data_IF_358801966333
#
_entry.id   IF_358801966333
#
_cell.length_a   1.000
_cell.length_b   1.000
_cell.length_c   1.000
_cell.angle_alpha   90.00
_cell.angle_beta   90.00
_cell.angle_gamma   90.00
#
_symmetry.space_group_name_H-M   'P 1'
#
loop_
_entity.id
_entity.type
_entity.pdbx_description
1 polymer ?
#
# COMPACT_ATOMS: atom_id res chain seq x y z
N UNK A 1 47.11 -24.41 0.58
CA UNK A 1 47.08 -23.28 1.17
C UNK A 1 46.76 -23.31 2.81
N UNK A 2 47.62 -22.58 3.33
CA UNK A 2 47.35 -22.77 4.87
C UNK A 2 46.15 -21.84 5.12
N UNK A 3 44.88 -22.37 6.05
CA UNK A 3 44.32 -21.54 6.98
C UNK A 3 44.85 -20.75 7.47
N UNK A 4 44.31 -19.26 8.00
CA UNK A 4 44.69 -18.63 8.35
C UNK A 4 43.42 -18.32 9.76
N UNK A 5 44.05 -18.09 10.95
CA UNK A 5 43.43 -18.46 11.80
C UNK A 5 43.41 -16.38 12.83
N UNK A 6 42.31 -16.49 13.46
CA UNK A 6 42.57 -15.07 14.04
C UNK A 6 42.25 -14.94 15.53
N UNK A 7 42.38 -14.32 16.08
CA UNK A 7 42.28 -13.85 17.63
C UNK A 7 40.46 -13.63 17.65
N UNK A 8 39.53 -14.27 18.41
CA UNK A 8 38.27 -13.34 19.08
C UNK A 8 38.07 -12.01 18.95
N UNK A 9 39.22 -11.63 19.40
CA UNK A 9 38.87 -9.72 19.56
C UNK A 9 38.84 -9.62 17.65
N UNK A 10 39.81 -10.02 17.36
CA UNK A 10 39.84 -9.38 15.86
C UNK A 10 38.38 -10.41 14.72
N UNK A 11 37.64 -11.53 15.38
CA UNK A 11 36.93 -11.77 14.59
C UNK A 11 35.63 -10.63 14.30
N UNK A 12 35.62 -10.66 16.04
CA UNK A 12 34.36 -9.50 16.83
C UNK A 12 34.75 -7.96 15.92
N UNK A 13 35.75 -7.78 15.95
CA UNK A 13 35.96 -6.52 15.34
C UNK A 13 35.83 -6.18 13.88
N UNK A 14 36.00 -7.51 13.05
CA UNK A 14 35.57 -7.33 11.60
C UNK A 14 34.35 -8.10 11.08
N UNK A 15 33.67 -8.24 12.08
CA UNK A 15 32.33 -8.93 11.68
C UNK A 15 31.04 -8.06 12.94
N UNK A 16 32.01 -6.71 13.18
CA UNK A 16 30.61 -6.06 14.33
C UNK A 16 29.63 -6.79 14.69
N UNK A 17 29.95 -7.42 15.42
CA UNK A 17 28.63 -8.29 16.13
C UNK A 17 29.36 -8.80 17.55
N UNK A 18 28.21 -9.17 18.69
CA UNK A 18 28.62 -9.08 19.88
C UNK A 18 28.80 -10.67 19.76
N UNK A 19 28.99 -10.91 20.92
CA UNK A 19 30.26 -12.40 21.16
C UNK A 19 29.44 -13.00 21.17
N UNK A 20 28.23 -13.53 22.03
CA UNK A 20 26.84 -14.41 21.58
C UNK A 20 26.45 -14.79 19.73
N UNK A 21 26.56 -13.47 19.25
CA UNK A 21 26.52 -13.79 17.91
C UNK A 21 27.69 -14.75 17.02
N UNK A 22 28.74 -14.32 17.29
CA UNK A 22 30.29 -14.92 17.07
C UNK A 22 29.84 -16.60 17.19
N UNK A 23 29.87 -16.78 18.27
CA UNK A 23 29.39 -18.20 19.02
C UNK A 23 28.04 -18.83 18.43
N UNK A 24 27.50 -18.47 17.60
CA UNK A 24 26.40 -18.56 17.51
C UNK A 24 26.31 -19.32 16.10
N UNK A 25 27.54 -18.35 15.17
CA UNK A 25 27.72 -18.67 13.79
C UNK A 25 29.01 -20.15 14.29
N UNK A 26 29.78 -19.77 15.24
CA UNK A 26 30.27 -21.60 15.32
C UNK A 26 29.55 -22.40 15.42
N UNK A 27 28.67 -22.74 16.38
CA UNK A 27 27.65 -23.43 16.46
C UNK A 27 26.84 -23.99 15.50
N UNK A 28 26.40 -22.93 14.61
CA UNK A 28 26.01 -23.49 13.22
C UNK A 28 26.78 -23.80 11.78
N UNK A 29 28.27 -24.01 12.70
CA UNK A 29 29.06 -23.88 11.12
C UNK A 29 29.31 -23.10 10.49
N UNK A 30 29.13 -22.47 10.61
CA UNK A 30 29.57 -20.49 9.75
C UNK A 30 30.91 -20.68 9.48
N UNK A 31 31.35 -20.34 10.86
CA UNK A 31 32.83 -20.01 11.08
C UNK A 31 33.57 -21.32 11.78
N UNK A 32 34.57 -21.76 10.79
CA UNK A 32 35.32 -22.70 11.84
C UNK A 32 35.79 -21.91 12.75
N UNK A 33 36.41 -22.93 14.31
CA UNK A 33 36.55 -22.42 14.96
C UNK A 33 37.42 -23.54 15.80
N UNK A 34 38.74 -23.52 16.00
CA UNK A 34 39.94 -23.91 16.85
C UNK A 34 40.78 -23.72 18.46
N UNK A 35 40.94 -24.70 18.92
CA UNK A 35 41.55 -24.30 20.00
C UNK A 35 43.20 -23.29 19.89
N UNK A 36 43.61 -22.88 20.65
CA UNK A 36 44.65 -22.14 20.54
C UNK A 36 45.75 -22.61 20.58
N UNK A 37 46.93 -23.34 19.92
CA UNK A 37 47.78 -24.11 20.73
C UNK A 37 48.61 -23.57 21.44
N UNK A 38 48.75 -22.19 21.66
CA UNK A 38 49.38 -21.59 22.76
C UNK A 38 48.73 -21.59 24.07
N UNK A 39 47.24 -21.57 24.41
CA UNK A 39 46.45 -21.23 25.41
C UNK A 39 45.19 -21.76 24.61
N UNK A 40 45.23 -23.06 25.16
CA UNK A 40 43.98 -23.87 25.05
C UNK A 40 42.92 -23.41 25.50
N UNK A 41 42.73 -22.50 26.55
CA UNK A 41 41.25 -21.78 27.07
C UNK A 41 41.03 -20.97 25.73
N UNK A 42 41.81 -20.43 25.00
CA UNK A 42 41.37 -19.15 23.71
C UNK A 42 40.87 -20.22 22.62
N UNK A 43 39.98 -19.32 21.72
CA UNK A 43 39.35 -20.10 20.58
C UNK A 43 40.49 -19.53 19.47
N UNK A 44 40.60 -19.95 18.40
CA UNK A 44 41.28 -19.38 17.12
C UNK A 44 39.94 -19.91 15.92
N UNK A 45 39.46 -18.33 15.00
CA UNK A 45 38.74 -18.41 14.10
C UNK A 45 38.75 -18.17 12.77
N UNK A 46 38.51 -18.96 11.51
CA UNK A 46 39.09 -19.45 10.45
C UNK A 46 39.05 -17.80 9.71
N UNK A 47 40.03 -16.73 9.30
CA UNK A 47 40.25 -15.40 8.40
C UNK A 47 39.10 -15.66 7.53
N UNK A 48 38.37 -16.60 6.62
CA UNK A 48 38.48 -16.80 5.05
C UNK A 48 36.55 -16.86 5.13
N UNK A 49 36.62 -17.84 6.51
CA UNK A 49 34.73 -17.70 6.81
C UNK A 49 34.51 -16.36 7.65
N UNK A 50 35.27 -15.53 8.33
CA UNK A 50 34.48 -14.58 9.20
C UNK A 50 35.22 -13.34 7.72
N UNK A 51 35.65 -12.91 7.31
CA UNK A 51 35.20 -12.34 5.50
C UNK A 51 34.67 -12.13 4.83
N UNK A 52 34.04 -13.80 4.32
CA UNK A 52 33.23 -14.16 3.84
C UNK A 52 32.05 -13.55 4.90
N UNK A 53 31.59 -13.63 6.07
CA UNK A 53 30.38 -13.20 6.39
C UNK A 53 30.39 -11.64 6.88
N UNK A 54 31.30 -11.22 6.70
CA UNK A 54 31.76 -10.04 7.02
C UNK A 54 31.01 -8.81 5.73
N UNK A 55 31.40 -9.24 4.52
CA UNK A 55 30.97 -9.14 3.25
C UNK A 55 29.68 -9.37 3.10
N UNK A 56 28.88 -9.91 3.97
CA UNK A 56 27.00 -9.97 4.03
C UNK A 56 27.04 -8.97 5.04
N UNK A 57 26.19 -7.99 4.83
CA UNK A 57 26.03 -6.99 5.65
C UNK A 57 25.52 -7.41 7.33
N UNK A 58 25.26 -6.54 8.00
CA UNK A 58 24.69 -6.99 9.52
C UNK A 58 23.48 -7.19 9.37
N UNK A 59 22.59 -8.49 9.93
CA UNK A 59 21.53 -8.29 9.96
C UNK A 59 20.64 -9.36 9.70
N UNK A 60 21.71 -10.22 8.29
CA UNK A 60 20.95 -11.04 6.91
C UNK A 60 20.79 -12.73 7.19
N UNK A 61 21.06 -12.84 8.56
CA UNK A 61 21.39 -14.34 8.89
C UNK A 61 20.40 -14.68 9.45
N UNK A 62 19.68 -14.53 9.67
CA UNK A 62 18.47 -15.50 10.46
C UNK A 62 17.02 -16.69 9.22
N UNK A 63 17.42 -17.09 8.52
CA UNK A 63 16.53 -17.55 7.83
C UNK A 63 17.31 -18.18 6.50
N UNK A 64 17.80 -18.95 6.68
CA UNK A 64 18.41 -20.01 5.49
C UNK A 64 18.51 -21.62 6.36
N UNK A 65 17.26 -21.49 6.11
CA UNK A 65 16.82 -23.06 5.82
C UNK A 65 16.74 -23.90 4.75
N UNK A 66 17.24 -24.73 4.15
CA UNK A 66 17.78 -25.46 3.10
C UNK A 66 16.42 -25.36 2.15
N UNK A 67 16.70 -24.98 0.91
CA UNK A 67 15.59 -25.42 -0.32
C UNK A 67 16.92 -25.97 -1.16
N UNK A 68 17.57 -26.90 -1.48
CA UNK A 68 18.19 -28.16 -2.62
C UNK A 68 17.00 -27.97 -4.02
N UNK A 69 17.43 -27.10 -4.75
CA UNK A 69 16.53 -26.77 -6.29
C UNK A 69 16.26 -26.09 -6.56
N UNK A 70 17.41 -25.59 -7.78
CA UNK A 70 17.13 -24.45 -9.13
C UNK A 70 17.56 -23.10 -8.67
N UNK A 71 18.10 -22.35 -10.03
CA UNK A 71 18.99 -21.29 -9.57
C UNK A 71 17.23 -20.21 -9.76
N UNK A 72 17.36 -19.21 -8.61
CA UNK A 72 16.48 -18.04 -8.97
C UNK A 72 17.21 -17.18 -9.17
N UNK A 73 16.57 -16.22 -10.54
CA UNK A 73 17.28 -15.55 -11.05
C UNK A 73 17.26 -13.92 -9.91
N UNK A 74 17.76 -13.28 -9.46
CA UNK A 74 17.82 -12.12 -8.66
C UNK A 74 17.23 -12.16 -7.21
N UNK A 75 17.95 -12.29 -6.59
CA UNK A 75 17.74 -11.61 -5.29
C UNK A 75 18.17 -10.09 -5.39
N UNK A 76 17.23 -8.94 -5.65
CA UNK A 76 16.90 -8.01 -5.75
C UNK A 76 16.93 -7.20 -4.32
N UNK A 77 18.17 -6.66 -3.94
CA UNK A 77 18.39 -5.81 -2.51
C UNK A 77 16.86 -5.59 -2.04
N UNK A 78 16.23 -5.71 -0.85
CA UNK A 78 15.51 -5.23 -0.68
C UNK A 78 16.09 -3.81 0.17
N UNK A 79 16.27 -3.34 -0.59
CA UNK A 79 16.48 -1.34 -0.38
C UNK A 79 15.69 -0.77 0.68
N UNK A 80 14.29 -0.79 0.26
CA UNK A 80 13.85 -0.70 1.56
C UNK A 80 14.19 -0.18 2.98
N UNK A 81 14.50 0.50 3.38
CA UNK A 81 14.86 0.85 4.56
C UNK A 81 14.07 0.64 6.43
N UNK A 82 13.60 0.01 6.15
CA UNK A 82 12.35 -0.76 7.28
C UNK A 82 13.46 -1.53 7.85
N UNK A 83 13.80 -1.49 9.27
CA UNK A 83 14.49 -2.43 10.19
C UNK A 83 13.36 -3.51 10.30
N UNK A 84 13.68 -4.48 9.90
CA UNK A 84 12.54 -5.82 10.26
C UNK A 84 12.78 -6.09 11.77
N UNK A 85 11.76 -5.25 12.52
CA UNK A 85 11.82 -5.40 13.92
C UNK A 85 11.92 -6.94 14.14
N UNK A 86 12.43 -8.02 15.08
CA UNK A 86 12.58 -9.39 15.08
C UNK A 86 11.12 -9.31 15.59
N UNK A 87 10.15 -10.37 14.29
CA UNK A 87 8.56 -10.72 14.72
C UNK A 87 7.65 -10.23 13.65
N UNK A 88 8.22 -9.19 13.08
CA UNK A 88 7.14 -8.75 11.77
C UNK A 88 7.16 -9.82 10.76
N UNK A 89 5.73 -10.27 9.83
CA UNK A 89 5.59 -11.03 9.05
C UNK A 89 6.10 -10.50 7.71
N UNK A 90 7.19 -10.65 7.50
CA UNK A 90 7.30 -10.25 5.84
C UNK A 90 6.16 -10.79 4.93
N UNK A 91 5.72 -10.16 4.05
CA UNK A 91 4.84 -11.01 3.11
C UNK A 91 5.88 -10.49 1.52
N UNK A 92 6.36 -11.26 0.80
CA UNK A 92 6.59 -11.27 -0.76
C UNK A 92 5.46 -10.86 -1.58
N UNK A 93 6.25 -9.75 -2.12
CA UNK A 93 5.18 -9.30 -3.24
C UNK A 93 5.65 -8.72 -4.44
N UNK A 94 5.30 -9.12 -6.10
CA UNK A 94 5.54 -8.34 -6.99
C UNK A 94 4.75 -7.50 -7.79
N UNK A 95 4.23 -7.02 -7.06
CA UNK A 95 2.82 -5.70 -7.13
C UNK A 95 3.37 -4.66 -7.14
N UNK A 96 3.48 -4.30 -5.91
CA UNK A 96 4.24 -2.66 -6.21
C UNK A 96 5.60 -2.96 -5.04
N UNK A 97 6.34 -1.95 -5.54
CA UNK A 97 7.70 -1.31 -4.54
C UNK A 97 7.84 0.33 -4.68
N UNK A 98 8.22 0.74 -3.01
CA UNK A 98 8.48 2.09 -2.62
C UNK A 98 10.02 2.09 -3.25
N UNK A 99 10.46 2.80 -3.59
CA UNK A 99 12.32 3.06 -4.13
C UNK A 99 12.36 4.64 -4.12
N UNK A 100 13.10 5.11 -3.36
CA UNK A 100 13.47 6.31 -3.36
C UNK A 100 13.05 7.36 -3.47
N UNK A 101 11.78 7.07 -2.83
CA UNK A 101 10.33 8.05 -2.74
C UNK A 101 9.36 7.61 -3.99
N UNK A 102 10.11 6.96 -5.08
CA UNK A 102 8.91 6.63 -6.56
C UNK A 102 8.35 5.56 -6.00
N UNK A 103 6.95 5.46 -6.03
CA UNK A 103 6.21 4.20 -5.80
C UNK A 103 6.16 3.47 -7.52
N UNK A 104 6.67 2.14 -7.35
CA UNK A 104 6.48 1.25 -8.77
C UNK A 104 5.36 0.50 -8.77
N UNK A 105 4.69 0.20 -9.46
CA UNK A 105 3.78 -1.12 -10.21
C UNK A 105 4.26 -1.67 -11.02
N UNK A 106 4.53 -3.55 -11.06
CA UNK A 106 4.73 -4.05 -11.39
C UNK A 106 6.43 -3.77 -12.42
N UNK A 107 7.38 -2.99 -11.74
CA UNK A 107 8.23 -2.18 -12.27
C UNK A 107 8.39 -0.80 -12.68
N UNK A 108 6.86 -0.77 -13.09
CA UNK A 108 7.01 0.55 -13.48
C UNK A 108 6.63 1.92 -12.65
N UNK A 109 7.00 2.93 -12.86
CA UNK A 109 7.01 4.23 -12.02
C UNK A 109 5.46 4.66 -12.13
N UNK A 110 4.71 4.88 -11.39
CA UNK A 110 3.18 5.36 -11.07
C UNK A 110 3.04 7.12 -11.70
N UNK A 111 3.66 7.70 -11.31
CA UNK A 111 3.88 8.90 -11.91
C UNK A 111 3.98 9.24 -13.29
N UNK A 112 4.98 8.09 -13.85
CA UNK A 112 4.96 7.99 -15.13
C UNK A 112 4.12 7.40 -15.96
N UNK A 113 2.86 6.86 -15.21
CA UNK A 113 1.78 5.66 -15.86
C UNK A 113 1.03 6.73 -15.55
N UNK A 114 1.00 7.74 -14.91
CA UNK A 114 -0.04 8.70 -14.65
C UNK A 114 -0.23 9.83 -15.51
N UNK A 115 1.01 10.17 -16.36
CA UNK A 115 1.37 10.97 -17.60
C UNK A 115 0.41 10.42 -18.63
N UNK A 116 0.40 8.95 -19.05
CA UNK A 116 0.33 8.86 -20.64
C UNK A 116 -0.83 7.99 -20.56
N UNK A 117 -1.02 6.39 -19.57
CA UNK A 117 -1.79 5.59 -19.20
C UNK A 117 -3.31 5.90 -18.80
N UNK A 118 -4.36 4.94 -18.98
CA UNK A 118 -5.86 5.06 -18.59
C UNK A 118 -5.53 3.92 -17.50
N UNK A 119 -6.76 4.13 -16.64
CA UNK A 119 -6.60 3.56 -15.37
C UNK A 119 -6.85 2.11 -15.43
N UNK A 120 -7.91 1.66 -17.36
CA UNK A 120 -7.75 0.08 -17.11
C UNK A 120 -6.62 -0.48 -17.56
N UNK A 121 -5.63 0.25 -18.19
CA UNK A 121 -4.34 -0.25 -18.79
C UNK A 121 -3.40 -0.76 -17.25
N UNK A 122 -3.52 0.69 -16.47
CA UNK A 122 -2.77 0.12 -15.42
C UNK A 122 -3.22 -0.69 -14.60
N UNK A 123 -4.65 -0.97 -14.35
CA UNK A 123 -5.51 -2.14 -13.63
C UNK A 123 -5.11 -3.63 -14.58
N UNK A 124 -4.85 -3.73 -15.37
CA UNK A 124 -4.70 -4.74 -16.59
C UNK A 124 -3.10 -4.84 -16.55
N UNK A 125 -2.12 -3.82 -16.52
CA UNK A 125 -0.49 -4.00 -16.08
C UNK A 125 -0.61 -5.02 -14.36
N UNK A 126 -1.46 -4.41 -13.27
CA UNK A 126 -1.37 -4.40 -12.07
C UNK A 126 -1.90 -6.06 -11.89
N UNK A 127 -2.77 -6.52 -12.81
CA UNK A 127 -3.39 -8.40 -12.47
C UNK A 127 -2.36 -9.08 -13.27
N UNK A 128 -1.41 -8.33 -13.86
CA UNK A 128 -0.88 -9.16 -15.45
C UNK A 128 -2.26 -10.00 -16.32
N UNK A 129 -2.65 -9.08 -16.65
CA UNK A 129 -4.00 -9.75 -17.51
C UNK A 129 -3.55 -9.76 -18.93
N UNK A 130 -3.89 -11.05 -19.56
CA UNK A 130 -3.65 -11.48 -21.15
C UNK A 130 -4.47 -10.50 -21.81
N UNK A 131 -5.35 -9.70 -21.75
CA UNK A 131 -5.92 -8.79 -22.83
C UNK A 131 -5.57 -7.77 -21.95
N UNK A 132 -5.08 -6.70 -22.88
CA UNK A 132 -4.69 -4.86 -22.76
C UNK A 132 -5.90 -4.78 -22.61
N UNK A 133 -6.97 -4.78 -22.31
CA UNK A 133 -8.40 -4.50 -22.22
C UNK A 133 -9.28 -5.50 -21.54
N UNK A 134 -9.15 -5.87 -20.25
CA UNK A 134 -10.01 -6.81 -19.78
C UNK A 134 -11.30 -6.37 -19.39
N UNK A 135 -11.82 -4.92 -19.72
CA UNK A 135 -13.00 -4.51 -19.62
C UNK A 135 -13.90 -4.31 -20.88
N UNK A 136 -13.22 -4.76 -21.93
CA UNK A 136 -13.91 -4.43 -23.23
C UNK A 136 -15.46 -5.79 -24.01
N UNK A 137 -15.11 -6.88 -23.26
CA UNK A 137 -16.40 -7.90 -23.30
C UNK A 137 -17.30 -7.67 -22.43
N UNK A 138 -17.37 -6.74 -21.14
CA UNK A 138 -18.05 -6.41 -19.96
C UNK A 138 -19.44 -6.00 -20.59
N UNK A 139 -20.70 -5.97 -20.19
CA UNK A 139 -21.86 -5.56 -20.48
C UNK A 139 -22.10 -4.41 -19.32
N UNK A 140 -22.59 -3.51 -19.34
CA UNK A 140 -23.33 -2.84 -18.52
C UNK A 140 -24.50 -3.12 -17.59
N UNK A 141 -24.28 -2.97 -16.15
CA UNK A 141 -25.48 -3.72 -15.13
C UNK A 141 -26.18 -2.75 -14.64
N UNK A 142 -27.38 -2.39 -15.16
CA UNK A 142 -28.52 -1.24 -14.80
C UNK A 142 -29.21 -1.88 -13.68
N UNK A 143 -29.06 -2.64 -12.79
CA UNK A 143 -29.10 -2.81 -11.93
C UNK A 143 -28.25 -3.03 -10.67
N UNK A 144 -27.44 -1.84 -10.69
CA UNK A 144 -26.39 -1.43 -9.62
C UNK A 144 -26.66 -0.59 -8.99
N UNK A 145 -28.08 0.21 -9.35
CA UNK A 145 -28.69 1.04 -8.63
C UNK A 145 -28.98 0.91 -7.36
N UNK A 146 -28.20 0.99 -6.40
CA UNK A 146 -28.36 1.12 -4.46
C UNK A 146 -28.61 2.31 -4.40
N UNK A 147 -29.59 2.65 -3.70
CA UNK A 147 -29.65 3.84 -2.64
C UNK A 147 -28.47 4.46 -1.85
N UNK A 148 -28.62 5.53 -1.48
CA UNK A 148 -27.51 5.81 -0.53
C UNK A 148 -26.37 6.80 -1.47
N UNK A 149 -25.19 7.20 -0.75
CA UNK A 149 -23.93 7.70 -0.97
C UNK A 149 -23.11 6.36 -1.97
N UNK A 150 -22.10 7.02 -2.49
CA UNK A 150 -21.19 6.61 -3.41
C UNK A 150 -20.61 5.29 -2.79
N UNK A 151 -19.91 5.47 -1.65
CA UNK A 151 -19.43 4.34 -0.76
C UNK A 151 -20.73 3.67 0.04
N UNK A 152 -21.60 3.87 0.39
CA UNK A 152 -23.11 3.15 0.57
C UNK A 152 -23.19 2.30 -1.15
N UNK A 153 -23.18 2.74 -2.13
CA UNK A 153 -23.75 2.13 -3.38
C UNK A 153 -22.53 0.55 -3.73
N UNK A 154 -21.33 1.42 -3.28
CA UNK A 154 -20.30 0.24 -3.72
C UNK A 154 -20.38 -1.19 -2.66
N UNK A 155 -20.15 -0.33 -1.38
CA UNK A 155 -20.52 -1.64 -0.42
C UNK A 155 -21.60 -2.67 -0.79
N UNK A 156 -22.93 -2.01 -1.29
CA UNK A 156 -23.85 -2.48 -1.57
C UNK A 156 -24.30 -3.63 -2.63
N UNK A 157 -23.48 -3.33 -3.44
CA UNK A 157 -23.10 -3.71 -4.69
C UNK A 157 -21.82 -5.01 -4.48
N UNK A 158 -21.07 -5.05 -3.79
CA UNK A 158 -20.15 -5.41 -3.16
C UNK A 158 -20.98 -7.04 -2.45
N UNK A 159 -21.58 -6.66 -1.29
CA UNK A 159 -22.39 -7.75 -1.10
C UNK A 159 -23.19 -8.53 -1.44
N UNK A 160 -23.98 -8.03 -2.43
CA UNK A 160 -24.70 -8.78 -3.51
C UNK A 160 -23.66 -9.61 -4.36
N UNK A 161 -22.34 -9.26 -4.57
CA UNK A 161 -21.93 -9.89 -5.67
C UNK A 161 -20.96 -11.39 -4.79
N UNK A 162 -20.81 -10.89 -3.44
CA UNK A 162 -20.55 -12.13 -2.34
C UNK A 162 -21.49 -13.29 -2.74
N UNK A 163 -22.93 -12.69 -2.81
CA UNK A 163 -23.94 -13.78 -2.69
C UNK A 163 -23.80 -14.05 -4.02
N UNK A 164 -24.09 -13.66 -4.87
CA UNK A 164 -23.65 -14.08 -6.38
C UNK A 164 -22.83 -15.15 -7.15
N UNK A 165 -21.42 -14.20 -6.87
CA UNK A 165 -19.88 -15.30 -6.73
C UNK A 165 -19.67 -16.48 -6.28
N UNK A 166 -20.36 -16.17 -4.69
CA UNK A 166 -20.46 -17.69 -3.86
C UNK A 166 -20.83 -18.45 -4.66
N UNK A 167 -22.06 -18.93 -5.23
CA UNK A 167 -22.85 -19.71 -5.64
C UNK A 167 -22.20 -20.43 -7.06
N UNK A 168 -21.66 -19.43 -7.94
CA UNK A 168 -20.94 -19.82 -9.29
C UNK A 168 -19.57 -20.13 -9.38
N UNK A 169 -18.98 -21.02 -8.06
CA UNK A 169 -17.84 -21.12 -7.71
C UNK A 169 -17.44 -22.74 -7.74
N UNK A 170 -18.71 -23.62 -7.40
CA UNK A 170 -19.13 -24.73 -7.14
C UNK A 170 -18.16 -25.92 -8.51
N UNK A 171 -18.24 -25.54 -9.87
CA UNK A 171 -17.69 -25.85 -10.78
C UNK A 171 -17.13 -25.79 -11.52
N UNK A 172 -15.89 -24.38 -11.54
CA UNK A 172 -15.14 -23.90 -12.75
C UNK A 172 -13.59 -23.54 -12.13
N UNK A 173 -12.89 -23.75 -13.09
CA UNK A 173 -11.54 -23.34 -13.09
C UNK A 173 -11.79 -21.92 -12.79
N UNK A 174 -11.15 -21.40 -11.70
CA UNK A 174 -11.80 -19.59 -11.67
C UNK A 174 -10.82 -18.70 -12.43
N UNK A 175 -11.43 -18.06 -13.03
CA UNK A 175 -10.49 -16.78 -13.76
C UNK A 175 -10.95 -15.40 -12.74
N UNK A 176 -9.86 -15.21 -11.99
CA UNK A 176 -9.64 -14.23 -11.20
C UNK A 176 -9.80 -13.00 -11.87
N UNK A 177 -8.88 -12.79 -13.02
CA UNK A 177 -8.38 -11.81 -13.86
C UNK A 177 -10.31 -11.06 -14.36
N UNK A 178 -10.85 -12.40 -14.98
CA UNK A 178 -12.27 -11.67 -15.64
C UNK A 178 -13.09 -11.37 -14.02
N UNK A 179 -13.22 -12.16 -13.10
CA UNK A 179 -14.30 -11.85 -11.58
C UNK A 179 -13.39 -10.38 -11.59
N UNK A 180 -11.94 -10.25 -11.13
CA UNK A 180 -11.74 -8.88 -11.03
C UNK A 180 -11.78 -7.41 -11.69
N UNK A 181 -12.26 -8.03 -13.39
CA UNK A 181 -12.77 -6.51 -14.12
C UNK A 181 -13.91 -6.59 -14.23
N UNK A 182 -14.92 -7.96 -13.74
CA UNK A 182 -16.13 -7.34 -13.71
C UNK A 182 -16.81 -6.46 -12.44
N UNK A 183 -16.04 -6.98 -10.99
CA UNK A 183 -16.25 -6.08 -9.78
C UNK A 183 -15.92 -4.87 -10.10
N UNK A 184 -14.74 -4.48 -10.57
CA UNK A 184 -14.12 -3.17 -10.68
C UNK A 184 -15.34 -2.13 -11.44
N UNK A 185 -15.88 -3.24 -12.88
CA UNK A 185 -16.81 -2.48 -13.46
C UNK A 185 -17.98 -2.09 -12.91
N UNK A 186 -18.46 -2.78 -12.28
CA UNK A 186 -19.61 -2.94 -11.40
C UNK A 186 -19.72 -1.22 -10.23
N UNK A 187 -18.79 -1.80 -9.84
CA UNK A 187 -18.03 -0.37 -8.37
C UNK A 187 -18.14 1.20 -9.39
N UNK A 188 -17.69 0.71 -10.47
CA UNK A 188 -18.05 2.29 -11.22
C UNK A 188 -19.35 2.60 -11.56
N UNK A 189 -20.06 1.49 -12.09
CA UNK A 189 -21.65 1.57 -12.51
C UNK A 189 -22.50 1.69 -11.70
N UNK A 190 -22.21 1.12 -10.53
CA UNK A 190 -22.82 1.65 -8.75
C UNK A 190 -22.10 3.12 -8.54
N UNK A 191 -21.48 3.81 -8.65
CA UNK A 191 -21.28 5.48 -8.41
C UNK A 191 -21.76 6.38 -9.26
N UNK A 192 -22.10 5.33 -10.50
CA UNK A 192 -22.19 6.86 -12.02
C UNK A 192 -23.58 6.45 -12.40
N UNK A 193 -24.27 5.54 -11.94
CA UNK A 193 -25.37 5.03 -12.17
C UNK A 193 -25.76 4.54 -13.64
N UNK A 194 -24.35 3.83 -13.72
CA UNK A 194 -24.15 3.20 -15.10
C UNK A 194 -23.91 3.79 -16.02
N UNK A 195 -24.36 3.46 -17.34
CA UNK A 195 -23.80 4.42 -18.71
C UNK A 195 -23.60 3.96 -19.92
N UNK A 196 -22.90 4.93 -21.05
CA UNK A 196 -22.46 4.16 -22.12
C UNK A 196 -21.05 3.73 -21.76
N UNK A 197 -20.57 2.67 -22.42
CA UNK A 197 -19.25 2.29 -22.35
C UNK A 197 -17.69 3.56 -22.67
N UNK A 198 -17.93 3.54 -21.88
CA UNK A 198 -16.61 5.13 -21.86
C UNK A 198 -15.11 4.31 -20.90
N UNK A 199 -14.24 4.96 -20.90
CA UNK A 199 -13.14 5.01 -20.19
C UNK A 199 -13.99 5.22 -18.24
N UNK A 200 -13.08 4.70 -17.27
CA UNK A 200 -14.01 4.75 -16.38
C UNK A 200 -13.87 6.46 -15.52
N UNK A 201 -12.84 7.51 -16.14
CA UNK A 201 -12.46 8.53 -15.79
C UNK A 201 -13.69 9.54 -16.97
N UNK A 202 -13.94 9.18 -17.72
CA UNK A 202 -14.91 9.74 -18.83
C UNK A 202 -16.25 9.33 -17.92
N UNK A 203 -16.64 8.07 -17.57
CA UNK A 203 -17.80 7.71 -16.76
C UNK A 203 -17.88 8.45 -15.61
N UNK A 204 -17.18 8.52 -14.71
CA UNK A 204 -17.16 9.53 -13.63
C UNK A 204 -17.26 11.04 -14.15
N UNK A 205 -16.63 11.72 -14.88
CA UNK A 205 -16.97 13.04 -15.77
C UNK A 205 -18.17 13.76 -16.09
N UNK A 206 -18.69 12.33 -16.57
CA UNK A 206 -20.26 12.48 -16.89
C UNK A 206 -21.08 12.29 -15.72
N UNK A 207 -20.56 11.34 -14.77
CA UNK A 207 -22.14 11.42 -13.74
C UNK A 207 -21.80 12.40 -12.45
N UNK A 208 -20.32 12.90 -13.08
CA UNK A 208 -20.28 14.56 -11.96
C UNK A 208 -20.41 15.97 -12.86
N UNK A 209 -20.83 15.78 -14.27
CA UNK A 209 -20.65 17.11 -14.65
C UNK A 209 -19.46 17.81 -14.73
N UNK A 210 -18.45 16.97 -15.41
CA UNK A 210 -17.34 17.62 -15.76
C UNK A 210 -16.81 17.61 -17.36
N UNK A 211 -16.82 18.28 -17.62
CA UNK A 211 -16.94 18.76 -19.37
C UNK A 211 -15.96 19.06 -19.93
N UNK A 212 -14.72 19.79 -19.19
CA UNK A 212 -13.57 20.18 -19.66
C UNK A 212 -12.53 18.91 -19.82
N UNK A 213 -12.09 18.82 -21.36
CA UNK A 213 -10.95 18.10 -21.26
C UNK A 213 -10.00 17.64 -20.94
N UNK A 214 -9.22 18.82 -20.00
CA UNK A 214 -8.11 18.39 -18.91
C UNK A 214 -8.93 18.55 -18.01
N UNK A 215 -9.94 18.74 -17.35
CA UNK A 215 -10.53 18.00 -16.39
C UNK A 215 -10.82 16.93 -16.11
N UNK A 216 -11.39 16.40 -17.27
CA UNK A 216 -11.40 14.60 -17.17
C UNK A 216 -9.81 14.01 -17.35
N UNK A 217 -9.40 14.82 -17.98
CA UNK A 217 -7.98 14.28 -17.14
C UNK A 217 -7.64 14.35 -16.21
N UNK A 218 -7.53 15.01 -15.72
CA UNK A 218 -7.05 15.05 -13.70
C UNK A 218 -7.81 14.26 -13.20
N UNK A 219 -9.36 13.47 -13.80
CA UNK A 219 -10.12 12.06 -12.69
C UNK A 219 -8.97 10.89 -13.50
N UNK A 220 -8.82 10.88 -14.62
CA UNK A 220 -7.73 10.00 -15.16
C UNK A 220 -6.64 9.96 -14.42
N UNK A 221 -5.80 10.74 -14.19
CA UNK A 221 -4.88 10.91 -13.34
C UNK A 221 -4.80 10.54 -11.98
N UNK A 222 -6.08 11.16 -11.38
CA UNK A 222 -5.89 10.73 -9.74
C UNK A 222 -6.51 9.44 -9.76
N UNK A 223 -7.20 8.45 -11.00
CA UNK A 223 -7.65 7.50 -10.48
C UNK A 223 -5.86 6.30 -10.60
N UNK A 224 -5.07 6.85 -11.82
CA UNK A 224 -4.20 6.37 -11.62
C UNK A 224 -3.22 6.02 -10.59
N UNK A 225 -2.88 7.64 -10.05
CA UNK A 225 -2.40 7.95 -8.72
C UNK A 225 -2.54 7.29 -7.79
N UNK A 226 -3.68 7.21 -7.44
CA UNK A 226 -4.18 6.07 -6.43
C UNK A 226 -4.57 4.64 -6.21
N UNK A 227 -4.11 4.11 -8.03
CA UNK A 227 -4.12 3.18 -8.12
C UNK A 227 -3.57 2.08 -6.93
N UNK A 228 -2.49 2.33 -6.32
CA UNK A 228 -1.78 1.36 -5.40
C UNK A 228 -0.91 2.29 -4.39
N UNK A 229 -0.71 1.49 -2.97
CA UNK A 229 0.13 2.60 -1.82
C UNK A 229 0.73 1.73 -1.69
N UNK A 230 1.47 0.71 -1.84
CA UNK A 230 2.28 -0.56 -1.07
C UNK A 230 0.92 -1.53 0.04
N UNK A 231 1.95 -1.69 0.77
CA UNK A 231 1.14 -2.78 1.90
C UNK A 231 0.83 -1.12 3.15
N UNK A 232 -0.52 -0.93 3.47
CA UNK A 232 -0.84 -0.21 4.02
C UNK A 232 -2.17 -1.33 4.77
N UNK A 233 -2.56 -0.49 5.89
CA UNK A 233 -3.70 -1.25 6.51
C UNK A 233 -5.02 -2.17 5.59
N UNK A 234 -5.46 -0.84 4.61
CA UNK A 234 -6.21 -1.60 3.68
C UNK A 234 -5.63 -3.08 2.79
N UNK A 235 -4.66 -2.34 2.05
CA UNK A 235 -4.19 -3.43 1.67
C UNK A 235 -3.48 -4.95 2.35
N UNK A 236 -3.02 -4.61 3.72
CA UNK A 236 -3.23 -5.85 4.88
C UNK A 236 -4.16 -6.63 4.66
N UNK A 237 -5.22 -5.68 5.07
CA UNK A 237 -7.04 -5.95 5.27
C UNK A 237 -7.32 -7.43 4.22
N UNK A 238 -7.03 -6.71 2.52
CA UNK A 238 -7.44 -7.27 1.79
C UNK A 238 -6.68 -8.70 1.42
N UNK A 239 -5.36 -8.49 1.73
CA UNK A 239 -4.84 -9.73 1.88
C UNK A 239 -5.21 -11.22 2.86
N UNK A 240 -5.17 -10.48 3.77
CA UNK A 240 -5.91 -11.52 5.03
C UNK A 240 -7.34 -11.63 4.63
N UNK A 241 -8.33 -11.16 4.33
CA UNK A 241 -9.52 -11.81 3.67
C UNK A 241 -9.45 -12.42 2.26
N UNK A 242 -8.16 -12.38 1.39
CA UNK A 242 -7.62 -12.96 0.38
C UNK A 242 -7.45 -14.77 0.78
N UNK A 243 -6.33 -14.32 1.67
CA UNK A 243 -6.14 -15.94 2.10
C UNK A 243 -7.42 -16.98 2.45
N UNK A 244 -8.48 -16.69 2.44
CA UNK A 244 -9.67 -17.47 2.55
C UNK A 244 -9.79 -17.78 1.45
N UNK A 245 -9.60 -17.60 0.43
CA UNK A 245 -9.84 -18.10 -1.37
C UNK A 245 -11.20 -18.09 -1.56
N UNK A 246 -12.09 -17.53 -0.63
CA UNK A 246 -13.60 -17.20 -1.08
C UNK A 246 -13.72 -15.77 -2.32
N UNK A 247 -14.85 -15.48 -3.13
CA UNK A 247 -14.68 -14.59 -3.81
C UNK A 247 -14.31 -13.28 -3.68
N UNK A 248 -13.97 -12.42 -5.13
CA UNK A 248 -12.73 -11.16 -5.23
C UNK A 248 -13.83 -10.32 -4.36
N UNK A 249 -14.82 -10.22 -4.42
CA UNK A 249 -15.86 -8.94 -3.39
C UNK A 249 -15.42 -9.22 -1.90
N UNK A 250 -15.16 -10.37 -0.91
CA UNK A 250 -14.27 -10.16 -0.01
C UNK A 250 -13.71 -9.77 0.58
N UNK A 251 -12.21 -9.36 -0.16
CA UNK A 251 -10.99 -8.50 0.19
C UNK A 251 -11.34 -7.43 -0.69
N UNK A 252 -12.47 -7.13 -1.50
CA UNK A 252 -12.70 -5.45 -1.09
C UNK A 252 -13.40 -5.37 -0.78
N UNK A 253 -14.80 -5.64 -0.37
CA UNK A 253 -15.20 -5.15 1.13
C UNK A 253 -14.62 -5.11 2.27
N UNK A 254 -13.80 -5.87 2.72
CA UNK A 254 -12.22 -5.65 3.67
C UNK A 254 -11.37 -4.72 3.33
N UNK A 255 -11.15 -4.16 2.37
CA UNK A 255 -10.25 -2.69 2.14
C UNK A 255 -10.76 -1.65 1.59
N UNK A 256 -12.71 -1.74 1.46
CA UNK A 256 -13.77 -0.42 1.61
C UNK A 256 -13.77 -0.15 2.89
N UNK A 257 -14.15 -1.58 3.87
CA UNK A 257 -14.12 -1.33 5.35
C UNK A 257 -13.07 -0.83 6.07
N UNK A 258 -12.16 -1.04 5.87
CA UNK A 258 -10.36 -0.57 6.45
C UNK A 258 -10.50 1.00 6.35
N UNK A 259 -10.84 1.20 4.38
CA UNK A 259 -10.49 2.92 4.04
C UNK A 259 -11.35 3.70 4.45
N UNK A 260 -12.78 3.31 5.17
CA UNK A 260 -13.63 4.39 5.74
C UNK A 260 -13.10 4.59 7.55
N UNK A 261 -11.89 4.01 7.48
CA UNK A 261 -11.59 4.75 9.02
C UNK A 261 -10.90 6.04 9.28
N UNK A 262 -11.03 6.40 10.59
CA UNK A 262 -10.52 7.74 10.85
C UNK A 262 -9.06 7.72 10.19
N UNK A 263 -8.52 7.28 10.36
CA UNK A 263 -7.24 7.58 9.90
C UNK A 263 -6.56 7.17 8.48
N UNK A 264 -7.47 6.65 7.64
CA UNK A 264 -7.07 6.56 5.81
C UNK A 264 -7.94 7.21 5.25
N UNK A 265 -9.38 7.13 5.24
CA UNK A 265 -10.06 7.77 4.54
C UNK A 265 -10.21 9.15 5.07
N UNK A 266 -10.63 9.30 6.58
CA UNK A 266 -11.05 10.12 7.33
C UNK A 266 -10.31 11.28 6.95
N UNK A 267 -9.01 10.97 6.47
CA UNK A 267 -7.71 12.00 6.63
C UNK A 267 -8.29 13.15 5.14
N UNK A 268 -8.95 12.21 4.07
CA UNK A 268 -9.70 12.94 2.63
C UNK A 268 -10.92 13.78 3.49
N UNK A 269 -11.28 13.11 3.85
CA UNK A 269 -13.19 13.86 4.41
C UNK A 269 -12.77 15.05 5.41
N UNK A 270 -11.08 15.15 6.06
CA UNK A 270 -10.79 16.14 6.80
C UNK A 270 -10.40 17.42 5.83
N UNK A 271 -9.62 16.85 4.76
CA UNK A 271 -8.74 17.59 4.12
C UNK A 271 -10.19 18.75 3.21
N UNK A 272 -11.59 17.79 2.61
CA UNK A 272 -12.16 18.29 1.72
C UNK A 272 -12.88 19.14 2.74
N UNK A 273 -13.05 19.02 3.76
CA UNK A 273 -13.84 19.85 5.28
C UNK A 273 -13.31 21.29 5.39
N UNK A 274 -11.87 20.96 5.68
CA UNK A 274 -10.65 22.49 5.99
C UNK A 274 -10.91 23.03 4.02
N UNK A 275 -10.57 22.69 3.13
CA UNK A 275 -10.76 23.25 2.10
C UNK A 275 -12.21 24.22 1.15
N UNK A 276 -13.12 23.44 2.26
CA UNK A 276 -14.57 24.06 2.33
C UNK A 276 -14.68 25.46 3.25
N UNK A 277 -14.15 25.04 4.80
CA UNK A 277 -14.27 26.19 5.50
C UNK A 277 -13.16 27.18 5.33
N UNK A 278 -12.04 27.08 4.37
CA UNK A 278 -11.18 28.41 4.29
C UNK A 278 -11.88 29.24 3.33
N UNK A 279 -12.82 28.12 1.87
CA UNK A 279 -13.37 29.29 1.21
C UNK A 279 -14.56 29.77 1.94
N UNK A 280 -15.63 29.78 2.32
CA UNK A 280 -16.80 30.18 3.45
C UNK A 280 -15.65 31.14 4.38
N UNK A 281 -14.87 31.02 5.00
CA UNK A 281 -14.18 32.36 5.91
C UNK A 281 -13.41 33.57 5.09
N UNK A 282 -13.18 32.84 3.74
CA UNK A 282 -11.66 33.47 3.09
C UNK A 282 -10.50 33.96 3.35
N UNK A 283 -9.83 33.03 4.27
CA UNK A 283 -8.50 33.71 4.98
C UNK A 283 -8.25 32.26 5.46
N UNK A 284 -6.89 31.87 4.54
CA UNK A 284 -6.81 30.18 4.65
C UNK A 284 -5.54 30.98 6.06
N UNK A 285 -4.97 31.44 6.19
CA UNK A 285 -4.22 31.73 6.68
C UNK A 285 -4.48 32.02 8.60
N UNK A 286 -5.29 32.51 8.52
CA UNK A 286 -6.14 32.80 10.01
C UNK A 286 -6.71 31.22 10.65
N UNK A 287 -7.35 30.58 9.39
CA UNK A 287 -7.95 29.15 9.93
C UNK A 287 -6.92 28.21 10.30
N UNK A 288 -5.80 28.30 9.22
CA UNK A 288 -4.73 27.49 9.26
C UNK A 288 -4.09 27.65 10.90
N UNK A 289 -3.57 28.65 11.40
CA UNK A 289 -3.25 29.81 12.50
C UNK A 289 -4.01 29.13 13.71
N UNK A 290 -5.51 29.14 13.65
CA UNK A 290 -6.31 28.97 15.04
C UNK A 290 -6.71 27.51 14.81
N UNK A 291 -6.39 26.53 13.94
CA UNK A 291 -5.94 25.00 14.32
C UNK A 291 -5.02 24.51 14.49
N UNK A 292 -3.85 25.18 14.56
CA UNK A 292 -2.28 24.98 15.14
C UNK A 292 -2.30 25.61 16.59
N UNK A 293 -2.92 26.44 16.86
CA UNK A 293 -2.78 27.11 18.27
C UNK A 293 -3.51 26.14 19.33
N UNK A 294 -4.62 25.22 18.86
CA UNK A 294 -5.41 24.37 19.30
C UNK A 294 -4.67 23.13 18.96
N UNK A 295 -3.23 23.04 18.82
CA UNK A 295 -2.61 21.84 18.94
C UNK A 295 -3.18 20.77 18.02
N UNK A 296 -4.19 21.18 17.15
CA UNK A 296 -4.38 20.17 15.75
C UNK A 296 -3.57 20.48 14.65
N UNK A 297 -3.23 19.06 14.15
CA UNK A 297 -2.77 19.01 12.83
C UNK A 297 -3.42 19.63 11.66
N UNK A 298 -2.72 20.67 10.90
CA UNK A 298 -3.46 20.62 9.59
C UNK A 298 -3.92 19.57 8.58
N UNK A 299 -5.00 19.67 8.09
CA UNK A 299 -5.60 18.61 7.35
C UNK A 299 -5.01 18.52 5.81
N UNK A 300 -4.15 17.33 5.62
CA UNK A 300 -3.59 17.11 4.24
C UNK A 300 -2.59 17.52 4.28
N UNK A 301 -1.85 18.17 5.69
CA UNK A 301 -0.07 18.54 5.77
C UNK A 301 0.47 17.67 6.96
N UNK A 302 1.21 16.09 7.11
CA UNK A 302 1.11 15.30 7.75
C UNK A 302 2.60 15.21 7.95
N UNK A 303 3.22 15.14 9.50
CA UNK A 303 4.34 15.67 10.36
C UNK A 303 5.52 14.67 9.53
N UNK A 304 4.54 13.17 8.91
CA UNK A 304 5.61 12.71 8.34
C UNK A 304 5.17 11.73 7.40
N UNK A 305 5.08 12.64 6.03
CA UNK A 305 4.38 12.34 4.87
C UNK A 305 4.91 10.75 4.23
N UNK A 306 4.68 10.01 3.81
CA UNK A 306 5.35 9.26 3.01
C UNK A 306 6.00 10.09 1.66
N UNK A 307 7.01 9.01 1.30
CA UNK A 307 7.84 10.40 -0.04
C UNK A 307 7.12 10.40 -1.46
N UNK A 308 7.22 8.95 -1.24
CA UNK A 308 5.91 8.64 -2.50
C UNK A 308 4.41 9.14 -2.52
N UNK A 309 3.71 9.39 -1.38
CA UNK A 309 2.60 9.80 -1.39
C UNK A 309 2.75 11.47 -1.97
N UNK A 310 3.86 11.76 -1.28
CA UNK A 310 4.18 13.15 -1.63
C UNK A 310 4.30 13.83 -3.03
N UNK A 311 5.13 13.16 -3.25
CA UNK A 311 5.21 13.06 -5.26
C UNK A 311 4.30 12.82 -5.70
N UNK A 312 3.38 12.05 -5.67
CA UNK A 312 2.03 11.53 -6.24
C UNK A 312 0.74 12.95 -5.94
N UNK A 313 0.97 13.45 -4.91
CA UNK A 313 0.02 14.33 -4.43
C UNK A 313 0.60 15.75 -5.31
N UNK A 314 1.75 16.29 -5.19
CA UNK A 314 2.52 17.43 -6.46
C UNK A 314 2.10 16.80 -7.55
N UNK A 315 2.46 15.66 -8.09
CA UNK A 315 2.54 15.70 -9.82
C UNK A 315 0.60 15.65 -10.06
N UNK A 316 -0.25 15.39 -9.01
CA UNK A 316 -1.79 15.73 -9.44
C UNK A 316 -2.27 16.85 -9.23
N UNK A 317 -1.31 17.88 -8.14
CA UNK A 317 -1.42 19.19 -8.09
C UNK A 317 -1.08 20.21 -9.15
N UNK A 318 0.30 19.88 -9.58
CA UNK A 318 0.84 20.68 -10.81
C UNK A 318 0.12 20.24 -12.51
N UNK A 319 -0.57 19.04 -12.62
CA UNK A 319 -1.63 18.54 -13.43
C UNK A 319 -3.05 19.87 -13.66
N UNK A 320 -2.98 20.21 -12.42
CA UNK A 320 -3.94 21.27 -12.65
C UNK A 320 -4.21 22.94 -13.02
N UNK A 321 -3.01 23.34 -14.35
CA UNK A 321 -2.68 25.01 -13.81
C UNK A 321 -3.22 25.86 -14.28
N UNK A 322 -4.70 25.72 -14.40
CA UNK A 322 -5.90 26.28 -14.01
C UNK A 322 -6.69 26.54 -12.85
N UNK A 323 -5.97 25.82 -12.11
CA UNK A 323 -6.69 25.73 -10.03
C UNK A 323 -6.74 27.32 -9.77
N UNK A 324 -7.63 27.60 -9.15
CA UNK A 324 -8.23 28.99 -8.50
C UNK A 324 -6.98 29.31 -7.74
N UNK A 325 -6.56 30.51 -7.48
CA UNK A 325 -5.59 31.71 -6.89
C UNK A 325 -5.83 31.18 -5.61
N UNK A 326 -7.17 30.98 -5.06
CA UNK A 326 -7.46 30.57 -3.04
C UNK A 326 -7.30 29.01 -2.85
N UNK A 327 -7.53 28.40 -4.15
CA UNK A 327 -6.68 26.49 -3.89
C UNK A 327 -5.33 27.13 -3.90
N UNK A 328 -4.38 27.81 -4.72
CA UNK A 328 -3.21 27.75 -4.41
C UNK A 328 -2.89 28.19 -3.34
N UNK A 329 -2.99 29.39 -2.82
CA UNK A 329 -3.07 30.38 -1.29
C UNK A 329 -3.15 28.80 -0.12
N UNK A 330 -4.10 28.33 -0.45
CA UNK A 330 -4.06 26.56 0.73
C UNK A 330 -3.07 25.96 0.51
N UNK A 331 -2.56 25.80 -0.30
CA UNK A 331 -1.18 24.65 -0.40
C UNK A 331 0.24 25.83 0.42
N UNK A 332 0.40 27.11 -0.05
CA UNK A 332 1.39 28.07 -0.09
C UNK A 332 1.29 28.28 1.62
N UNK A 333 0.05 28.60 2.03
CA UNK A 333 -0.05 28.63 3.41
C UNK A 333 0.11 27.54 4.35
N UNK A 334 -0.46 26.40 3.67
CA UNK A 334 0.18 24.94 4.99
C UNK A 334 1.06 24.83 4.70
N UNK A 335 2.23 24.98 3.80
CA UNK A 335 3.77 24.85 3.53
C UNK A 335 4.13 25.70 4.50
N UNK A 336 4.34 27.03 4.34
CA UNK A 336 4.59 27.81 5.14
C UNK A 336 4.53 27.41 6.87
N UNK A 337 3.52 27.13 6.70
CA UNK A 337 3.02 27.44 8.64
C UNK A 337 3.49 25.65 8.79
N UNK A 338 3.61 24.80 8.04
CA UNK A 338 4.03 23.48 8.58
C UNK A 338 5.23 23.23 8.15
N UNK A 339 5.82 23.60 7.43
CA UNK A 339 7.12 22.73 6.66
C UNK A 339 7.16 22.10 5.66
N UNK A 340 5.92 21.31 5.71
CA UNK A 340 5.12 20.08 5.23
C UNK A 340 4.52 19.96 4.04
N UNK A 341 4.97 19.13 2.79
CA UNK A 341 4.63 19.12 1.71
C UNK A 341 2.94 18.61 1.68
N UNK A 342 1.82 18.78 1.00
CA UNK A 342 0.68 18.27 0.70
C UNK A 342 0.68 17.10 0.79
N UNK A 343 -0.33 16.17 1.24
CA UNK A 343 -0.46 15.07 1.14
C UNK A 343 -1.42 14.43 0.13
N UNK A 344 -1.67 13.26 -0.41
CA UNK A 344 -2.83 13.05 -1.73
C UNK A 344 -3.94 13.01 -1.08
N UNK A 345 -4.64 12.76 0.29
CA UNK A 345 -5.58 13.59 0.47
C UNK A 345 -6.11 15.17 0.77
N UNK A 346 -4.78 15.91 0.44
CA UNK A 346 -4.78 17.73 0.24
C UNK A 346 -5.79 17.54 -1.42
N UNK A 347 -4.41 16.99 -1.83
CA UNK A 347 -4.47 16.95 -3.40
C UNK A 347 -5.79 16.67 -3.73
N UNK A 348 -6.34 15.69 -3.22
CA UNK A 348 -7.86 15.10 -3.96
C UNK A 348 -8.61 16.16 -3.57
N UNK A 349 -8.89 16.52 -2.19
CA UNK A 349 -9.59 17.90 -1.92
C UNK A 349 -9.66 18.93 -2.63
N UNK A 350 -8.41 19.53 -2.93
CA UNK A 350 -8.40 20.23 -4.13
C UNK A 350 -8.81 20.33 -5.37
N UNK A 351 -8.48 18.98 -6.02
CA UNK A 351 -8.96 18.72 -7.17
C UNK A 351 -10.73 18.47 -7.29
N UNK A 352 -10.70 18.06 -6.14
CA UNK A 352 -12.78 17.89 -5.28
C UNK A 352 -13.41 18.63 -6.03
N UNK A 353 -12.33 20.12 -5.27
CA UNK A 353 -12.67 21.55 -5.05
C UNK A 353 -13.22 22.06 -6.53
N UNK A 354 -11.66 22.24 -7.28
CA UNK A 354 -11.26 22.89 -8.37
C UNK A 354 -12.41 22.33 -9.97
N UNK A 355 -12.79 20.92 -9.26
CA UNK A 355 -13.40 20.47 -10.47
C UNK A 355 -15.57 20.71 -10.11
N UNK A 356 -15.13 21.14 -8.66
CA UNK A 356 -16.61 21.31 -7.85
C UNK A 356 -17.51 19.83 -8.35
N UNK A 357 -16.99 19.06 -7.93
CA UNK A 357 -17.33 17.63 -7.62
C UNK A 357 -18.18 17.30 -6.26
N UNK A 358 -19.25 16.55 -6.12
CA UNK A 358 -19.91 16.23 -5.25
C UNK A 358 -18.93 15.82 -3.75
N UNK A 359 -20.07 16.31 -3.11
CA UNK A 359 -19.30 15.89 -1.67
C UNK A 359 -19.22 14.40 -1.38
N UNK A 360 -18.22 13.91 -0.79
CA UNK A 360 -17.28 12.59 -0.82
C UNK A 360 -17.14 12.21 -2.00
N UNK A 361 -16.85 12.85 -3.31
CA UNK A 361 -16.38 12.47 -4.36
C UNK A 361 -14.48 12.19 -4.58
N UNK A 362 -14.15 13.26 -3.83
CA UNK A 362 -12.71 12.75 -3.70
C UNK A 362 -12.12 11.84 -2.52
N UNK A 363 -12.63 10.81 -1.82
CA UNK A 363 -12.66 9.83 -1.37
C UNK A 363 -13.22 9.11 -1.91
N UNK A 364 -14.23 8.82 -2.84
CA UNK A 364 -15.07 8.02 -3.91
C UNK A 364 -13.96 7.78 -4.43
N UNK A 365 -13.56 8.48 -5.25
CA UNK A 365 -12.05 8.60 -6.24
C UNK A 365 -11.06 7.63 -6.11
N UNK A 366 -10.23 8.22 -4.92
CA UNK A 366 -9.72 7.52 -4.08
C UNK A 366 -10.04 6.01 -4.21
N UNK A 367 -10.91 5.50 -3.23
CA UNK A 367 -11.16 4.08 -2.97
C UNK A 367 -11.14 3.53 -4.58
N UNK A 368 -11.88 3.45 -5.36
CA UNK A 368 -12.20 3.64 -7.11
C UNK A 368 -10.54 3.04 -7.39
N UNK A 369 -10.07 3.86 -7.08
CA UNK A 369 -8.60 3.95 -7.44
C UNK A 369 -7.66 2.81 -6.77
N UNK A 370 -7.97 2.86 -5.55
CA UNK A 370 -7.15 1.46 -4.57
C UNK A 370 -7.32 0.32 -5.02
N UNK A 371 -9.16 0.19 -5.17
CA UNK A 371 -9.54 -1.01 -6.25
C UNK A 371 -8.37 -1.98 -7.20
N UNK A 372 -8.00 -1.11 -8.18
CA UNK A 372 -7.13 -1.71 -8.89
C UNK A 372 -6.24 -2.59 -8.29
N UNK A 373 -5.14 -2.26 -7.29
CA UNK A 373 -3.77 -2.42 -6.80
C UNK A 373 -4.64 -3.42 -5.57
N UNK A 374 -5.61 -3.25 -4.67
CA UNK A 374 -6.14 -4.47 -3.96
C UNK A 374 -6.41 -5.61 -4.69
N UNK A 375 -6.93 -5.95 -5.83
CA UNK A 375 -7.62 -7.08 -6.90
C UNK A 375 -5.88 -7.33 -6.76
N UNK A 376 -4.88 -6.64 -7.77
CA UNK A 376 -3.93 -7.19 -7.50
C UNK A 376 -3.29 -7.93 -6.26
N UNK A 377 -3.01 -7.49 -5.63
CA UNK A 377 -2.93 -7.83 -3.82
C UNK A 377 -3.80 -9.12 -3.74
N UNK A 378 -5.20 -9.20 -3.81
CA UNK A 378 -5.86 -10.64 -3.42
C UNK A 378 -5.95 -11.10 -4.39
N UNK A 379 -5.19 -11.09 -5.73
CA UNK A 379 -5.48 -12.32 -6.90
C UNK A 379 -3.69 -12.84 -6.64
N UNK A 380 -2.63 -12.61 -6.25
CA UNK A 380 -1.05 -12.71 -5.45
C UNK A 380 -1.65 -13.44 -4.32
N UNK A 381 -1.90 -12.78 -3.52
CA UNK A 381 -2.55 -13.69 -1.80
C UNK A 381 -3.01 -15.16 -2.96
N UNK A 382 -4.08 -15.25 -3.30
CA UNK A 382 -5.11 -16.07 -3.62
C UNK A 382 -3.94 -17.65 -4.34
N UNK A 383 -3.03 -16.82 -5.67
CA UNK A 383 -2.39 -17.56 -6.35
C UNK A 383 -1.13 -17.94 -5.20
N UNK A 384 -0.28 -17.21 -4.83
CA UNK A 384 0.49 -17.96 -3.80
C UNK A 384 0.07 -18.62 -3.02
N UNK A 385 -1.34 -19.47 -2.42
CA UNK A 385 -1.75 -19.60 -1.40
C UNK A 385 -1.60 -19.76 0.00
N UNK A 386 -0.34 -18.53 0.85
CA UNK A 386 0.60 -18.21 1.84
C UNK A 386 -0.97 -17.72 2.58
N UNK A 387 -1.24 -17.82 3.61
CA UNK A 387 -1.86 -17.17 4.51
C UNK A 387 -0.80 -15.71 5.75
N UNK A 388 -0.75 -14.57 5.70
CA UNK A 388 -0.57 -13.67 6.70
C UNK A 388 -0.82 -14.34 8.04
N UNK A 389 0.49 -14.61 8.53
CA UNK A 389 0.67 -15.44 9.76
C UNK A 389 1.12 -14.28 10.68
N UNK A 390 0.46 -13.69 11.68
CA UNK A 390 1.05 -12.97 12.88
C UNK A 390 0.92 -13.88 14.17
N UNK A 391 2.24 -13.37 15.01
CA UNK A 391 2.39 -14.28 16.18
C UNK A 391 1.79 -13.71 17.04
N UNK A 392 0.88 -14.73 17.93
CA UNK A 392 -0.05 -14.10 19.08
C UNK A 392 1.15 -14.27 20.41
N UNK A 393 0.89 -13.45 21.19
CA UNK A 393 1.92 -12.79 22.60
C UNK A 393 0.81 -12.91 23.32
N UNK A 394 0.41 -13.67 24.23
CA UNK A 394 -0.36 -13.22 24.81
C UNK A 394 0.24 -12.81 26.11
N UNK A 395 0.11 -11.57 27.10
CA UNK A 395 -0.17 -10.93 27.85
C UNK A 395 -1.10 -10.50 28.94
N UNK A 396 -1.87 -11.53 29.10
CA UNK A 396 -2.52 -11.26 29.78
C UNK A 396 -2.93 -12.04 31.14
N UNK A 397 -3.61 -12.29 31.87
CA UNK A 397 -3.50 -13.11 33.39
C UNK A 397 -3.28 -14.86 32.62
N UNK A 398 -2.19 -15.56 33.07
CA UNK A 398 -2.06 -16.70 33.26
C UNK A 398 -2.81 -17.46 33.95
N UNK A 399 -3.57 -18.36 33.27
CA UNK A 399 -4.85 -19.85 33.85
C UNK A 399 -3.86 -19.54 35.46
N UNK A 400 -2.73 -20.53 35.63
CA UNK A 400 -2.61 -21.08 36.91
C UNK A 400 -1.83 -19.83 37.73
N UNK A 401 -2.26 -18.63 37.25
CA UNK A 401 -1.69 -17.83 38.40
C UNK A 401 -3.29 -17.25 39.09
N UNK A 402 -4.53 -17.82 38.64
CA UNK A 402 -5.47 -17.49 39.35
C UNK A 402 -5.87 -18.65 40.72
N UNK A 403 -5.36 -19.49 40.68
CA UNK A 403 -5.86 -20.88 41.64
C UNK A 403 -4.84 -20.09 42.66
N UNK A 404 -3.56 -19.40 42.74
CA UNK A 404 -2.68 -19.33 44.04
C UNK A 404 -3.69 -18.32 45.01
N UNK A 405 -4.81 -17.76 44.15
CA UNK A 405 -5.06 -16.35 45.20
C UNK A 405 -6.26 -16.80 46.19
N UNK A 406 -6.84 -18.36 45.79
CA UNK A 406 -8.16 -18.52 46.22
C UNK A 406 -7.54 -19.89 47.38
N UNK A 407 -5.96 -20.09 47.37
CA UNK A 407 -6.16 -20.60 48.85
C UNK A 407 -4.82 -20.55 50.10
#
# INVERSE_FOLDING_TARGET
MSRVWISRTEALKRLEVKPQTLYAYVSRQRIAAKSDPTHPRLSLYALDDVERLSRRAPGRIANARADHGAPRPHAAASLAGGTITRGEAAIDTEVAITLHGHHYVRGRDLVTLAETENFESVAALLWRSGSPNPFGPLKPRPDVNFPGGPRTRVLSMLSRRLEEDALSEINAERDLGGEAASLLNEMFDSVTNGGPRLFFHQRLARAWKVYDLKDVDLLRRALVLSADTSLDEATLAVRVAAATMGPLAIPLIAGFATLTSPKLGGRISRAESYVTQVRRHGNPLALAKALLEKGQELPGFEKEPSPSETLRAHDLIEAAPHMGEDLKLILRVGEDLTGQSAGMSLALALIGRHLDLPREAPLTLYGLGRSAGWLAHAIEQMQTGASPKARLRYIGIHPEASDAVEA
#
